data_IF_370085294552
#
_entry.id   IF_370085294552
#
_cell.length_a   1.000
_cell.length_b   1.000
_cell.length_c   1.000
_cell.angle_alpha   90.00
_cell.angle_beta   90.00
_cell.angle_gamma   90.00
#
_symmetry.space_group_name_H-M   'P 1'
#
loop_
_entity.id
_entity.type
_entity.pdbx_description
1 polymer ?
#
# COMPACT_ATOMS: atom_id res chain seq x y z
N UNK A 1 22.86 -0.99 8.81
CA UNK A 1 23.71 -0.30 7.94
C UNK A 1 22.71 0.03 6.87
N UNK A 2 23.38 1.64 6.19
CA UNK A 2 22.71 2.34 5.25
C UNK A 2 24.12 3.17 4.32
N UNK A 3 23.63 3.23 3.03
CA UNK A 3 24.17 4.58 2.43
C UNK A 3 24.43 5.55 2.68
N UNK A 4 25.00 6.58 3.21
CA UNK A 4 25.18 8.01 3.17
C UNK A 4 26.25 8.53 2.00
N UNK A 5 25.48 9.32 1.53
CA UNK A 5 26.18 10.49 0.41
C UNK A 5 26.95 11.24 1.08
N UNK A 6 28.36 11.60 0.62
CA UNK A 6 29.21 12.37 1.19
C UNK A 6 29.64 13.24 0.08
N UNK A 7 29.65 14.65 0.43
CA UNK A 7 30.35 15.24 -0.64
C UNK A 7 31.61 16.14 -0.23
N UNK A 8 32.54 16.07 -1.14
CA UNK A 8 34.06 16.84 -1.00
C UNK A 8 33.99 17.76 -1.97
N UNK A 9 34.37 19.00 -1.82
CA UNK A 9 34.77 20.02 -2.65
C UNK A 9 36.50 19.54 -3.14
N UNK A 10 36.71 19.61 -3.83
CA UNK A 10 38.35 19.68 -4.17
C UNK A 10 38.68 20.41 -5.28
N UNK A 11 39.35 21.36 -5.13
CA UNK A 11 39.47 22.19 -6.32
C UNK A 11 38.00 22.93 -7.01
N UNK A 12 37.27 23.11 -7.84
CA UNK A 12 36.42 23.93 -8.76
C UNK A 12 35.48 22.62 -8.90
N UNK A 13 35.33 21.32 -8.68
CA UNK A 13 34.96 20.72 -8.87
C UNK A 13 34.37 19.64 -7.60
N UNK A 14 33.38 19.40 -7.70
CA UNK A 14 32.66 18.59 -6.55
C UNK A 14 32.42 16.90 -7.07
N UNK A 15 33.03 16.12 -5.98
CA UNK A 15 33.33 14.76 -5.95
C UNK A 15 31.77 14.37 -4.58
N UNK A 16 31.37 13.44 -5.23
CA UNK A 16 29.76 12.99 -4.63
C UNK A 16 30.46 11.21 -4.13
N UNK A 17 30.64 11.03 -3.21
CA UNK A 17 31.20 9.38 -2.91
C UNK A 17 30.39 8.97 -2.09
N UNK A 18 30.27 7.84 -1.91
CA UNK A 18 29.15 6.85 -1.12
C UNK A 18 29.96 6.48 -0.03
N UNK A 19 29.46 6.32 1.22
CA UNK A 19 29.80 5.53 2.42
C UNK A 19 28.79 4.44 2.67
N UNK A 20 29.17 3.19 3.61
CA UNK A 20 28.63 2.45 4.06
C UNK A 20 28.32 2.67 5.41
N UNK A 21 27.41 2.70 6.11
CA UNK A 21 27.39 3.51 7.54
C UNK A 21 26.39 2.60 8.38
N UNK A 22 26.98 2.42 9.82
CA UNK A 22 26.56 1.57 10.83
C UNK A 22 25.77 2.07 11.71
N UNK A 23 24.78 2.27 11.90
CA UNK A 23 24.28 2.63 13.64
C UNK A 23 24.42 1.60 14.22
N UNK A 24 25.32 2.15 15.83
CA UNK A 24 26.18 1.33 17.12
C UNK A 24 25.20 2.34 18.02
N UNK A 25 24.70 1.02 19.25
CA UNK A 25 24.06 2.04 20.18
C UNK A 25 25.14 1.91 21.44
N UNK A 26 25.71 3.07 22.01
CA UNK A 26 26.25 3.24 22.88
C UNK A 26 25.30 3.54 24.37
N UNK A 27 26.13 3.51 25.34
CA UNK A 27 25.19 3.92 26.73
C UNK A 27 25.06 5.76 26.41
N UNK A 28 26.00 6.34 25.75
CA UNK A 28 25.37 7.61 25.84
C UNK A 28 24.50 8.31 24.34
N UNK A 29 23.57 7.23 24.01
CA UNK A 29 23.02 7.32 23.00
C UNK A 29 23.59 6.45 21.27
N UNK A 30 22.71 6.38 20.15
CA UNK A 30 22.98 6.15 18.90
C UNK A 30 24.58 6.68 18.21
N UNK A 31 25.44 6.23 17.96
CA UNK A 31 26.50 6.49 17.13
C UNK A 31 26.71 5.66 15.71
N UNK A 32 26.97 6.72 15.11
CA UNK A 32 27.35 5.98 13.55
C UNK A 32 28.68 5.95 13.39
N UNK A 33 28.89 4.93 12.75
CA UNK A 33 30.37 4.38 12.64
C UNK A 33 30.50 3.88 10.77
N UNK A 34 31.36 4.69 10.44
CA UNK A 34 31.66 4.39 8.86
C UNK A 34 32.43 3.27 8.61
N UNK A 35 31.80 2.07 8.26
CA UNK A 35 32.17 0.54 8.03
C UNK A 35 32.93 1.09 6.75
N UNK A 36 32.47 1.43 5.60
CA UNK A 36 33.24 1.28 4.58
C UNK A 36 33.45 2.50 3.26
N UNK A 37 34.33 3.22 3.15
CA UNK A 37 34.06 3.94 1.67
C UNK A 37 33.97 3.70 -0.10
N UNK A 38 32.57 3.29 -0.58
CA UNK A 38 32.44 3.04 -1.55
C UNK A 38 33.21 3.56 -2.78
N UNK A 39 33.17 5.09 -2.78
CA UNK A 39 33.50 5.96 -3.72
C UNK A 39 32.44 6.32 -4.57
N UNK A 40 32.69 6.74 -5.82
CA UNK A 40 31.48 7.11 -6.45
C UNK A 40 30.57 5.98 -7.14
N UNK A 41 29.47 5.53 -6.92
CA UNK A 41 28.58 4.62 -7.17
C UNK A 41 27.29 5.38 -8.44
N UNK A 42 27.74 4.40 -9.34
CA UNK A 42 26.26 4.78 -10.47
C UNK A 42 24.91 4.06 -9.45
N UNK A 43 23.94 4.52 -10.15
CA UNK A 43 22.64 4.49 -9.93
C UNK A 43 22.28 2.96 -9.20
N UNK A 44 22.79 1.86 -10.66
CA UNK A 44 22.50 0.42 -10.03
C UNK A 44 23.47 0.06 -9.03
N UNK A 45 24.57 0.56 -8.99
CA UNK A 45 25.70 0.04 -8.05
C UNK A 45 24.81 0.46 -6.56
N UNK A 46 24.28 1.82 -6.51
CA UNK A 46 23.55 2.11 -4.93
C UNK A 46 22.49 1.48 -4.79
N UNK A 47 21.55 1.40 -5.67
CA UNK A 47 20.61 0.07 -5.46
C UNK A 47 20.90 -1.36 -5.21
N UNK A 48 22.15 -1.50 -5.77
CA UNK A 48 23.03 -3.21 -5.04
C UNK A 48 23.48 -2.62 -3.92
N UNK A 49 24.11 -1.51 -3.71
CA UNK A 49 24.71 -1.98 -2.06
C UNK A 49 23.94 -1.04 -0.81
N UNK A 50 22.39 -0.63 -1.43
CA UNK A 50 21.60 -0.58 -0.67
C UNK A 50 21.06 -1.90 -0.22
N UNK A 51 20.84 -2.65 -0.82
CA UNK A 51 20.08 -3.94 -0.94
C UNK A 51 21.05 -4.90 -0.20
N UNK A 52 22.35 -5.15 -0.21
CA UNK A 52 23.71 -5.63 0.20
C UNK A 52 23.28 -5.44 1.72
N UNK A 53 23.32 -4.20 1.90
CA UNK A 53 23.44 -3.68 3.52
C UNK A 53 22.28 -3.72 4.47
N UNK A 54 20.73 -4.06 3.40
CA UNK A 54 19.80 -5.13 4.33
C UNK A 54 19.78 -5.75 4.69
N UNK A 55 20.54 -7.04 3.64
CA UNK A 55 20.95 -8.25 3.47
C UNK A 55 21.60 -8.57 4.85
N UNK A 56 22.60 -7.69 4.85
CA UNK A 56 23.61 -7.65 6.27
C UNK A 56 22.90 -7.65 7.63
N UNK A 57 22.33 -6.55 7.44
CA UNK A 57 21.08 -5.78 8.67
C UNK A 57 20.49 -6.73 9.24
N UNK A 58 19.82 -8.01 8.56
CA UNK A 58 18.38 -8.76 8.20
C UNK A 58 17.17 -8.42 8.43
N UNK A 59 17.09 -7.23 7.93
CA UNK A 59 16.08 -5.65 8.11
C UNK A 59 15.04 -6.72 6.67
N UNK A 60 14.16 -7.67 6.72
CA UNK A 60 13.96 -7.78 5.75
C UNK A 60 13.22 -6.37 5.51
N UNK A 61 12.86 -6.50 3.97
CA UNK A 61 11.81 -5.27 3.90
C UNK A 61 10.54 -5.13 4.17
N UNK A 62 9.76 -4.39 4.81
CA UNK A 62 8.40 -4.44 4.69
C UNK A 62 7.77 -4.20 3.37
N UNK A 63 7.30 -5.55 3.51
CA UNK A 63 6.38 -5.90 1.84
C UNK A 63 5.64 -4.27 1.24
N UNK A 64 5.51 -3.46 0.27
CA UNK A 64 5.06 -2.48 0.31
C UNK A 64 3.40 -3.51 -0.27
N UNK A 65 2.41 -2.17 0.70
CA UNK A 65 1.21 -2.56 0.35
C UNK A 65 0.38 -2.04 -1.34
N UNK A 66 -0.81 -2.39 -1.50
CA UNK A 66 -1.23 -2.63 -3.38
C UNK A 66 -1.22 -1.03 -3.34
N UNK A 67 -1.32 0.18 -2.23
CA UNK A 67 -1.67 1.43 -2.38
C UNK A 67 -0.67 2.22 -2.31
N UNK A 68 0.83 1.70 -1.62
CA UNK A 68 1.60 2.08 -1.55
C UNK A 68 2.38 2.84 -2.75
N UNK A 69 2.92 4.33 -3.26
CA UNK A 69 2.88 4.96 -4.53
C UNK A 69 4.83 4.23 -4.74
N UNK A 70 4.54 4.35 -5.98
CA UNK A 70 5.91 3.05 -6.39
C UNK A 70 7.32 4.58 -6.03
N UNK A 71 8.05 3.81 -5.32
CA UNK A 71 9.00 4.38 -4.42
C UNK A 71 10.64 4.53 -5.65
N UNK A 72 10.95 5.59 -6.10
CA UNK A 72 12.24 5.83 -6.13
C UNK A 72 13.35 5.27 -6.59
N UNK A 73 13.22 3.69 -5.72
CA UNK A 73 14.49 2.92 -5.81
C UNK A 73 13.97 1.58 -6.19
N UNK A 74 13.00 1.59 -7.06
CA UNK A 74 12.45 0.51 -7.39
C UNK A 74 12.90 -0.08 -8.41
N UNK A 75 13.43 -1.30 -8.35
CA UNK A 75 14.29 -1.76 -9.55
C UNK A 75 13.63 -1.81 -10.62
N UNK A 76 14.37 -1.43 -11.64
CA UNK A 76 13.62 -1.00 -13.38
C UNK A 76 12.45 -2.00 -13.71
N UNK A 77 11.68 -1.25 -13.87
CA UNK A 77 10.35 -2.22 -14.80
C UNK A 77 10.74 -3.86 -15.10
N UNK A 78 12.39 -3.68 -15.55
CA UNK A 78 12.44 -5.02 -16.49
C UNK A 78 13.16 -5.85 -15.37
N UNK A 79 13.04 -5.82 -14.44
CA UNK A 79 13.74 -7.06 -13.05
C UNK A 79 12.63 -8.06 -12.37
N UNK A 80 12.42 -9.42 -13.02
CA UNK A 80 11.36 -9.74 -12.53
C UNK A 80 11.52 -10.34 -10.76
N UNK A 81 10.52 -9.77 -10.06
CA UNK A 81 10.57 -9.85 -8.96
C UNK A 81 10.00 -11.70 -8.90
N UNK A 82 11.04 -11.98 -8.20
CA UNK A 82 10.25 -14.10 -8.10
C UNK A 82 9.47 -13.67 -6.73
N UNK A 83 8.24 -14.40 -7.07
CA UNK A 83 7.69 -14.86 -5.75
C UNK A 83 7.28 -15.99 -5.60
N UNK A 84 7.59 -16.48 -4.25
CA UNK A 84 7.25 -18.05 -4.05
C UNK A 84 5.75 -17.93 -3.98
N UNK A 85 4.73 -18.90 -4.69
CA UNK A 85 3.80 -19.37 -5.19
C UNK A 85 3.51 -20.78 -3.63
N UNK A 86 4.09 -20.74 -3.23
CA UNK A 86 3.88 -22.04 -2.18
C UNK A 86 3.56 -21.35 -0.94
N UNK A 87 4.13 -20.17 -0.47
CA UNK A 87 4.15 -19.30 0.56
C UNK A 87 2.40 -18.29 0.69
N UNK A 88 2.28 -18.36 -0.51
CA UNK A 88 1.07 -17.43 -0.54
C UNK A 88 -0.11 -17.84 0.02
N UNK A 89 -0.89 -17.04 1.30
CA UNK A 89 -2.37 -17.33 1.68
C UNK A 89 -2.46 -16.42 1.60
N UNK A 90 -4.10 -16.82 1.42
CA UNK A 90 -5.22 -15.27 1.10
C UNK A 90 -5.72 -15.64 2.77
N UNK A 91 -5.95 -14.14 3.54
CA UNK A 91 -6.05 -13.95 4.57
C UNK A 91 -7.05 -12.56 4.65
N UNK A 92 -8.81 -12.68 5.00
CA UNK A 92 -9.66 -11.70 5.13
C UNK A 92 -10.06 -12.08 4.07
N UNK A 93 -10.49 -13.04 3.19
CA UNK A 93 -11.96 -12.74 1.78
C UNK A 93 -12.43 -12.15 2.22
N UNK A 94 -13.11 -10.81 1.36
CA UNK A 94 -14.17 -10.46 1.73
C UNK A 94 -15.05 -10.93 0.31
N UNK A 95 -16.28 -11.17 0.70
CA UNK A 95 -17.06 -11.37 -0.03
C UNK A 95 -17.59 -10.15 -1.17
N UNK A 96 -17.47 -9.99 -2.46
CA UNK A 96 -17.13 -8.95 -2.76
C UNK A 96 -18.51 -8.79 -4.30
N UNK A 97 -19.18 -10.06 -4.52
CA UNK A 97 -19.73 -10.87 -5.29
C UNK A 97 -21.34 -10.45 -6.49
N UNK A 98 -21.47 -9.87 -4.75
CA UNK A 98 -22.88 -9.33 -4.32
C UNK A 98 -22.73 -7.61 -4.32
N UNK A 99 -22.24 -7.25 -4.37
CA UNK A 99 -21.72 -5.37 -4.33
C UNK A 99 -21.06 -4.95 -5.54
N UNK A 100 -20.52 -6.15 -6.21
CA UNK A 100 -20.36 -5.89 -8.04
C UNK A 100 -21.41 -6.38 -8.78
N UNK A 101 -22.13 -7.37 -8.09
CA UNK A 101 -23.87 -7.50 -8.99
C UNK A 101 -24.59 -6.44 -8.85
N UNK A 102 -24.32 -5.82 -7.65
CA UNK A 102 -25.33 -4.44 -7.41
C UNK A 102 -25.18 -2.98 -8.00
N UNK A 103 -23.44 -3.12 -7.95
CA UNK A 103 -23.26 -1.92 -8.79
C UNK A 103 -23.31 -2.21 -10.34
N UNK A 104 -23.55 -3.19 -11.00
CA UNK A 104 -23.77 -3.65 -12.19
C UNK A 104 -25.04 -3.23 -12.50
N UNK A 105 -26.09 -3.78 -11.36
CA UNK A 105 -27.59 -3.92 -11.96
C UNK A 105 -27.75 -1.82 -12.16
N UNK A 106 -27.07 -1.34 -10.92
CA UNK A 106 -27.35 0.68 -10.62
C UNK A 106 -26.54 1.01 -11.99
N UNK A 107 -25.71 0.51 -13.01
CA UNK A 107 -24.88 0.83 -13.91
C UNK A 107 -26.27 0.85 -15.08
N UNK A 108 -26.89 -0.84 -15.17
CA UNK A 108 -27.47 -1.28 -16.32
C UNK A 108 -29.04 -0.44 -16.01
N UNK A 109 -29.63 -0.05 -14.59
CA UNK A 109 -31.18 1.02 -14.73
C UNK A 109 -30.60 2.51 -15.02
N UNK A 110 -29.29 3.04 -15.19
CA UNK A 110 -28.36 4.58 -15.85
C UNK A 110 -28.29 5.11 -14.52
N UNK A 111 -28.97 4.68 -13.56
CA UNK A 111 -29.17 5.53 -12.31
C UNK A 111 -27.83 6.49 -12.15
N UNK A 112 -26.53 6.09 -12.28
CA UNK A 112 -25.48 6.66 -12.23
C UNK A 112 -25.67 8.12 -12.87
N UNK A 113 -25.52 7.96 -14.18
CA UNK A 113 -26.10 9.10 -15.11
C UNK A 113 -27.07 9.63 -14.63
N UNK A 114 -28.14 9.54 -14.32
CA UNK A 114 -29.48 10.19 -13.84
C UNK A 114 -29.25 11.12 -12.20
N UNK A 115 -28.81 10.50 -11.57
CA UNK A 115 -28.25 11.18 -10.36
C UNK A 115 -27.41 11.81 -10.34
N UNK A 116 -26.13 11.85 -11.11
CA UNK A 116 -25.38 12.91 -11.74
C UNK A 116 -25.80 14.04 -12.30
N UNK A 117 -26.71 13.57 -12.96
CA UNK A 117 -27.63 15.09 -13.69
C UNK A 117 -28.33 16.12 -12.54
N UNK A 118 -29.01 14.64 -11.88
CA UNK A 118 -30.33 15.31 -10.50
C UNK A 118 -29.62 16.19 -9.72
N UNK A 119 -28.37 15.52 -8.96
CA UNK A 119 -27.47 16.11 -8.11
C UNK A 119 -26.52 17.36 -8.39
N UNK A 120 -26.70 18.11 -8.57
CA UNK A 120 -25.76 18.93 -8.76
C UNK A 120 -24.80 19.08 -7.32
N UNK A 121 -23.40 19.24 -7.82
CA UNK A 121 -22.90 19.86 -6.41
C UNK A 121 -22.24 20.59 -5.64
N UNK A 122 -22.21 20.05 -4.31
CA UNK A 122 -22.84 21.20 -3.39
C UNK A 122 -21.18 21.18 -2.75
N UNK A 123 -21.36 21.20 -1.21
CA UNK A 123 -20.34 21.43 -0.49
C UNK A 123 -20.12 20.35 0.35
N UNK A 124 -20.01 18.76 -0.68
CA UNK A 124 -19.93 17.66 -0.25
C UNK A 124 -18.28 17.20 -0.44
N UNK A 125 -17.56 16.15 0.46
CA UNK A 125 -16.12 16.14 0.33
C UNK A 125 -16.12 14.87 -1.01
N UNK A 126 -17.56 14.12 -0.97
CA UNK A 126 -18.05 12.72 -1.41
C UNK A 126 -19.44 13.58 -2.27
N UNK A 127 -19.04 13.38 -3.38
CA UNK A 127 -20.65 13.39 -4.95
C UNK A 127 -21.65 12.73 -4.05
N UNK A 128 -22.57 13.75 -3.98
CA UNK A 128 -24.36 12.83 -3.44
C UNK A 128 -24.67 11.42 -4.37
N UNK A 129 -24.26 11.21 -5.65
CA UNK A 129 -24.60 10.65 -6.48
C UNK A 129 -23.76 9.15 -5.99
N UNK A 130 -22.69 9.42 -5.69
CA UNK A 130 -21.82 8.05 -4.62
C UNK A 130 -22.10 7.87 -3.45
N UNK A 131 -22.87 8.88 -2.39
CA UNK A 131 -23.39 8.18 -1.52
C UNK A 131 -24.45 7.76 -1.94
N UNK A 132 -25.31 7.98 -2.49
CA UNK A 132 -26.35 7.40 -3.03
C UNK A 132 -26.65 5.91 -3.25
N UNK A 133 -25.33 5.40 -4.42
CA UNK A 133 -24.76 4.19 -5.06
C UNK A 133 -24.54 3.78 -4.03
N UNK A 134 -23.89 3.87 -2.87
CA UNK A 134 -23.10 3.22 -1.96
C UNK A 134 -24.43 2.76 -0.76
N UNK A 135 -25.07 4.07 -0.95
CA UNK A 135 -26.32 3.25 0.63
C UNK A 135 -27.32 2.38 -0.06
N UNK A 136 -27.58 2.67 -1.21
CA UNK A 136 -28.75 1.97 -1.96
C UNK A 136 -27.69 0.16 -2.28
N UNK A 137 -26.44 -0.11 -2.68
CA UNK A 137 -25.87 -1.19 -2.67
C UNK A 137 -26.03 -2.12 -1.08
N UNK A 138 -25.20 -0.99 -0.26
CA UNK A 138 -25.05 -1.77 1.15
C UNK A 138 -26.65 -2.22 1.26
N UNK A 139 -27.75 -1.50 1.45
CA UNK A 139 -29.11 -1.69 1.42
C UNK A 139 -29.21 -3.42 0.64
N UNK A 140 -28.72 -3.34 -0.88
CA UNK A 140 -29.56 -4.35 -1.42
C UNK A 140 -28.48 -5.70 -0.86
N UNK A 141 -27.52 -5.24 -0.84
CA UNK A 141 -26.66 -7.02 -0.21
C UNK A 141 -27.39 -6.88 1.16
N UNK A 142 -26.76 -6.12 2.44
CA UNK A 142 -27.25 -6.47 3.50
C UNK A 142 -28.37 -5.54 4.15
N UNK A 143 -29.86 -5.35 3.83
CA UNK A 143 -30.67 -5.10 4.76
C UNK A 143 -30.78 -4.42 6.13
N UNK A 144 -29.66 -3.76 6.13
CA UNK A 144 -28.81 -3.27 8.13
C UNK A 144 -29.47 -2.22 7.84
N UNK A 145 -29.33 -1.39 8.90
CA UNK A 145 -29.72 0.17 9.32
C UNK A 145 -28.24 0.92 8.76
N UNK A 146 -28.47 2.31 8.25
CA UNK A 146 -27.16 2.86 7.95
C UNK A 146 -26.27 3.17 8.40
N UNK A 147 -26.77 3.22 10.11
CA UNK A 147 -25.44 3.12 11.38
C UNK A 147 -24.32 2.09 11.42
N UNK A 148 -24.55 0.51 10.27
CA UNK A 148 -24.38 -0.23 10.34
C UNK A 148 -23.20 -0.21 8.86
N UNK A 149 -22.83 0.54 8.22
CA UNK A 149 -22.56 1.39 6.87
C UNK A 149 -20.90 2.22 7.26
N UNK A 150 -21.33 3.11 8.77
CA UNK A 150 -20.40 4.38 8.86
C UNK A 150 -19.15 3.04 9.36
N UNK A 151 -18.36 3.84 9.09
CA UNK A 151 -16.95 3.13 9.66
C UNK A 151 -16.95 4.07 11.32
N UNK A 152 -17.44 2.74 12.04
CA UNK A 152 -16.97 3.30 13.54
C UNK A 152 -16.30 2.12 14.28
N UNK A 153 -15.76 3.01 15.23
CA UNK A 153 -14.59 1.72 16.42
C UNK A 153 -15.13 0.52 16.17
N UNK A 154 -16.30 0.01 16.42
CA UNK A 154 -16.84 -1.05 16.41
C UNK A 154 -17.57 -1.86 15.21
N UNK A 155 -16.83 -1.43 14.22
CA UNK A 155 -16.36 -2.17 12.70
C UNK A 155 -16.97 -3.73 12.88
N UNK A 156 -17.38 -4.60 13.86
CA UNK A 156 -17.58 -6.18 14.04
C UNK A 156 -17.13 -6.83 13.09
N UNK A 157 -16.41 -7.19 12.30
CA UNK A 157 -15.91 -8.67 11.39
C UNK A 157 -17.09 -9.57 11.39
N UNK A 158 -18.26 -8.98 11.52
CA UNK A 158 -19.35 -10.39 12.07
C UNK A 158 -19.92 -10.40 10.02
N UNK A 159 -18.91 -10.98 9.73
CA UNK A 159 -19.34 -11.92 7.99
C UNK A 159 -18.97 -13.70 8.61
N UNK A 160 -19.80 -13.79 9.54
CA UNK A 160 -20.20 -15.20 10.30
C UNK A 160 -21.20 -16.30 9.08
N UNK A 161 -20.59 -16.62 8.17
CA UNK A 161 -21.12 -17.42 7.65
C UNK A 161 -22.41 -18.55 7.97
N UNK A 162 -23.74 -17.74 7.75
CA UNK A 162 -24.78 -18.61 7.98
C UNK A 162 -25.78 -19.04 6.71
N UNK A 163 -24.74 -20.11 6.33
CA UNK A 163 -25.17 -21.36 5.61
C UNK A 163 -25.21 -22.15 5.76
N UNK A 164 -26.00 -22.75 6.91
CA UNK A 164 -26.08 -24.21 7.32
C UNK A 164 -27.43 -24.53 6.94
N UNK A 165 -27.06 -25.22 5.69
CA UNK A 165 -28.80 -26.35 4.85
C UNK A 165 -28.34 -27.31 4.20
N UNK A 166 -28.06 -28.99 5.06
CA UNK A 166 -28.87 -29.89 5.02
C UNK A 166 -28.92 -30.21 3.36
N UNK A 167 -28.15 -31.52 3.93
CA UNK A 167 -27.89 -32.50 2.65
C UNK A 167 -28.76 -33.15 3.23
N UNK A 168 -29.74 -33.52 3.05
CA UNK A 168 -30.32 -35.02 2.66
C UNK A 168 -29.13 -36.18 1.72
#
# INVERSE_FOLDING_TARGET
MFLRRCERRKGRKRHTYWALVESVRTARGSRQRIVAYLGELTARQESGWATLSRRLDRKERPQPTLFDPPRRDEPAEDEPVLVNLKGVRLRRLRDFGDVWLALGLWRLLGLDDLLWRLMPAGREDVPWPVVAAVLTVARFCEPSSELHIAPGPLASPAYSSRRRGRQM
#
